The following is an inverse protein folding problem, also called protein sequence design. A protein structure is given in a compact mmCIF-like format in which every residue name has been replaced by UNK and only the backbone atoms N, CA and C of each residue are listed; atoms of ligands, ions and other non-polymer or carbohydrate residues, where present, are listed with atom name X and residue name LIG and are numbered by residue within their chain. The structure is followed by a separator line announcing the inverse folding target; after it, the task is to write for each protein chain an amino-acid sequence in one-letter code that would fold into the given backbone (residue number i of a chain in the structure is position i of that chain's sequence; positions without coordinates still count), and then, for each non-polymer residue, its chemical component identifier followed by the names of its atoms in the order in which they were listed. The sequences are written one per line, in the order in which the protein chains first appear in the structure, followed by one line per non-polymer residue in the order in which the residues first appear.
data_IF_673933553573
#
_entry.id   IF_673933553573
#
_cell.length_a   1.000
_cell.length_b   1.000
_cell.length_c   1.000
_cell.angle_alpha   90.00
_cell.angle_beta   90.00
_cell.angle_gamma   90.00
#
_symmetry.space_group_name_H-M   'P 1'
#
loop_
_entity.id
_entity.type
_entity.pdbx_description
1 polymer ?
#
# COMPACT_ATOMS: atom_id res chain seq x y z
N UNK A 1 10.75 -2.30 -3.96
CA UNK A 1 9.23 -1.82 -4.82
C UNK A 1 8.93 -0.36 -4.43
N UNK A 2 8.32 0.93 -4.91
CA UNK A 2 7.97 1.84 -4.48
C UNK A 2 7.13 1.67 -2.66
N UNK A 3 7.59 2.37 -2.11
CA UNK A 3 6.95 2.21 -0.56
C UNK A 3 5.78 3.37 -0.74
N UNK A 4 5.81 3.95 -1.91
CA UNK A 4 4.65 5.34 -1.79
C UNK A 4 3.12 4.49 -2.62
N UNK A 5 2.34 5.26 -1.88
CA UNK A 5 0.78 4.64 -2.67
C UNK A 5 -0.17 6.22 -2.89
N UNK A 6 -0.50 6.39 -4.14
CA UNK A 6 -1.71 7.26 -4.15
C UNK A 6 -2.87 7.62 -2.99
N UNK A 7 -2.70 8.46 -2.72
CA UNK A 7 -4.29 8.92 -2.31
C UNK A 7 -5.16 10.01 -2.88
N UNK A 8 -6.73 9.39 -2.78
CA UNK A 8 -7.59 10.65 -3.66
C UNK A 8 -7.81 11.49 -3.04
N UNK A 9 -7.30 12.91 -3.87
CA UNK A 9 -7.75 13.96 -3.66
C UNK A 9 -9.18 14.33 -2.96
N UNK A 10 -9.69 13.28 -3.68
CA UNK A 10 -11.53 13.40 -3.03
C UNK A 10 -11.51 13.05 -1.61
N UNK A 11 -10.63 12.61 -0.52
CA UNK A 11 -10.53 12.53 0.52
C UNK A 11 -11.10 13.34 1.23
N UNK A 12 -10.07 14.69 1.07
CA UNK A 12 -10.44 16.20 2.12
C UNK A 12 -11.64 16.62 1.69
N UNK A 13 -12.44 16.42 0.73
CA UNK A 13 -13.46 16.65 0.26
C UNK A 13 -14.61 15.96 1.13
N UNK A 14 -14.19 14.80 0.96
CA UNK A 14 -15.46 13.80 1.65
C UNK A 14 -15.24 13.99 3.62
N UNK A 15 -14.27 13.78 3.87
CA UNK A 15 -13.52 14.42 5.23
C UNK A 15 -14.59 15.94 5.68
N UNK A 16 -14.65 16.53 5.12
CA UNK A 16 -14.88 17.84 5.28
C UNK A 16 -16.65 17.91 5.12
N UNK A 17 -17.18 17.01 4.34
CA UNK A 17 -18.60 16.61 4.17
C UNK A 17 -19.01 16.23 5.94
N UNK A 18 -18.14 15.16 6.65
CA UNK A 18 -18.05 14.64 7.51
C UNK A 18 -18.20 15.46 8.62
N UNK A 19 -17.58 17.14 8.16
CA UNK A 19 -17.07 17.59 9.66
C UNK A 19 -15.93 17.62 9.88
N UNK A 20 -14.93 16.71 9.42
CA UNK A 20 -13.47 16.92 10.28
C UNK A 20 -12.74 17.91 9.67
N UNK A 21 -12.08 18.49 10.50
CA UNK A 21 -11.45 19.36 10.24
C UNK A 21 -9.95 19.03 9.89
N UNK A 22 -9.65 19.34 8.68
CA UNK A 22 -8.74 19.14 8.26
C UNK A 22 -7.45 19.70 8.66
N UNK A 23 -7.18 20.90 9.40
CA UNK A 23 -5.93 20.89 10.18
C UNK A 23 -5.34 20.61 11.58
N UNK A 24 -6.37 20.33 11.72
CA UNK A 24 -6.67 19.49 13.21
C UNK A 24 -5.91 17.67 12.72
N UNK A 25 -6.28 17.32 11.51
CA UNK A 25 -6.42 15.73 11.38
C UNK A 25 -4.85 15.70 11.14
N UNK A 26 -4.49 16.55 10.15
CA UNK A 26 -2.99 16.58 9.30
C UNK A 26 -1.89 16.42 10.70
N UNK A 27 -2.25 17.97 11.93
CA UNK A 27 -1.34 17.90 12.92
C UNK A 27 -1.11 16.91 13.50
N UNK A 28 -2.31 16.15 13.48
CA UNK A 28 -2.68 14.29 14.31
C UNK A 28 -1.90 13.62 13.49
N UNK A 29 -1.94 14.00 12.31
CA UNK A 29 -1.64 12.67 11.68
C UNK A 29 -0.22 12.92 11.35
N UNK A 30 0.82 14.15 11.93
CA UNK A 30 2.27 14.49 11.66
C UNK A 30 2.41 14.66 10.40
N UNK A 31 1.31 15.44 9.53
CA UNK A 31 1.65 15.80 8.00
C UNK A 31 1.49 16.84 7.97
N UNK A 32 2.22 17.23 6.70
CA UNK A 32 2.62 18.80 6.40
C UNK A 32 1.05 19.40 6.09
N UNK A 33 0.56 20.73 6.43
CA UNK A 33 -0.58 21.28 6.71
C UNK A 33 -0.99 21.49 4.70
N UNK A 34 0.01 21.57 3.86
CA UNK A 34 -0.52 21.52 2.70
C UNK A 34 -0.64 19.97 1.65
N UNK A 35 -0.91 18.86 2.78
CA UNK A 35 -0.78 17.62 2.26
C UNK A 35 -2.10 17.55 1.04
N UNK A 36 -2.93 18.17 1.19
CA UNK A 36 -4.29 17.75 0.46
C UNK A 36 -4.28 18.86 -1.01
N UNK A 37 -3.54 19.89 -0.66
CA UNK A 37 -3.24 20.53 -1.76
C UNK A 37 -2.52 20.49 -3.07
N UNK A 38 -2.06 18.99 -2.88
CA UNK A 38 -0.62 18.48 -3.68
C UNK A 38 -1.56 18.03 -4.97
N UNK A 39 -1.27 18.41 -5.75
CA UNK A 39 -1.65 17.86 -7.69
C UNK A 39 -2.03 16.16 -7.04
N UNK A 40 -1.19 15.65 -6.91
CA UNK A 40 -0.80 14.06 -6.37
C UNK A 40 -0.52 13.81 -5.21
N UNK A 41 -0.99 13.01 -4.56
CA UNK A 41 -0.52 12.75 -3.07
C UNK A 41 -0.51 11.41 -3.10
N UNK A 42 1.09 11.16 -2.29
CA UNK A 42 1.71 9.47 -2.45
C UNK A 42 2.56 9.63 -0.99
N UNK A 43 1.22 8.91 -0.01
CA UNK A 43 1.73 8.10 1.18
C UNK A 43 2.75 6.85 1.30
N UNK A 44 3.69 6.84 2.47
CA UNK A 44 4.17 5.45 3.15
C UNK A 44 2.93 4.40 3.87
N UNK A 45 3.03 3.20 3.87
CA UNK A 45 2.07 2.41 4.48
C UNK A 45 1.78 2.75 6.27
N UNK A 46 2.78 3.23 6.67
CA UNK A 46 3.19 4.13 7.99
C UNK A 46 2.12 5.58 8.14
N UNK A 47 2.19 6.31 6.94
CA UNK A 47 2.01 7.43 6.68
C UNK A 47 0.31 7.42 6.61
N UNK A 48 -0.17 6.30 5.60
CA UNK A 48 -1.42 5.78 5.44
C UNK A 48 -2.30 5.89 7.04
N UNK A 49 -1.32 4.91 7.67
CA UNK A 49 -2.40 4.39 8.81
C UNK A 49 -2.12 5.55 9.75
N UNK A 50 -1.31 6.09 10.04
CA UNK A 50 -1.06 7.90 10.76
C UNK A 50 -2.70 8.63 10.27
N UNK A 51 -2.45 8.72 9.02
CA UNK A 51 -3.93 9.44 8.73
C UNK A 51 -4.94 8.73 9.08
N UNK A 52 -5.77 7.55 8.72
CA UNK A 52 -6.57 6.77 9.39
C UNK A 52 -6.77 6.88 10.64
N UNK A 53 -5.78 6.95 11.35
CA UNK A 53 -5.94 6.91 12.80
C UNK A 53 -6.67 8.15 13.66
N UNK A 54 -5.65 9.39 12.93
CA UNK A 54 -6.59 10.44 12.95
C UNK A 54 -7.28 10.79 12.46
N UNK A 55 -7.85 10.20 11.35
CA UNK A 55 -9.32 10.50 10.72
C UNK A 55 -10.17 9.94 11.99
N UNK A 56 -10.25 8.52 12.33
CA UNK A 56 -10.60 8.13 13.66
C UNK A 56 -11.20 9.04 14.82
N UNK A 57 -9.82 9.55 15.09
CA UNK A 57 -9.77 10.30 16.64
C UNK A 57 -10.33 11.93 16.67
N UNK A 58 -10.49 12.22 15.17
CA UNK A 58 -10.75 13.69 14.79
C UNK A 58 -11.63 14.11 14.81
N UNK A 59 -12.55 13.06 13.77
CA UNK A 59 -14.12 12.67 13.68
C UNK A 59 -15.02 12.77 14.50
N UNK A 60 -14.48 11.93 15.94
CA UNK A 60 -15.34 11.72 16.71
C UNK A 60 -16.62 10.78 16.49
N UNK A 61 -16.99 10.35 15.41
CA UNK A 61 -17.70 9.67 14.44
C UNK A 61 -17.42 8.09 14.41
N UNK A 62 -17.51 7.17 15.37
CA UNK A 62 -16.98 5.81 15.33
C UNK A 62 -18.00 5.33 13.89
N UNK A 63 -18.66 5.43 13.34
CA UNK A 63 -19.21 5.23 12.15
C UNK A 63 -18.37 5.86 11.08
N UNK A 64 -17.22 6.28 11.04
CA UNK A 64 -16.72 7.13 9.65
C UNK A 64 -16.05 5.97 8.85
N UNK A 65 -15.31 5.40 9.37
CA UNK A 65 -14.67 4.23 8.17
C UNK A 65 -16.16 3.72 7.93
N UNK A 66 -16.95 2.87 7.84
CA UNK A 66 -18.23 2.73 7.08
C UNK A 66 -19.09 3.46 6.26
N UNK A 67 -18.89 4.82 6.68
CA UNK A 67 -19.81 5.86 5.99
C UNK A 67 -18.95 6.02 4.96
N UNK A 68 -17.38 6.09 4.94
CA UNK A 68 -16.61 7.04 4.53
C UNK A 68 -16.38 5.74 2.94
N UNK A 69 -16.75 4.15 3.38
CA UNK A 69 -16.86 3.26 2.82
C UNK A 69 -18.11 3.13 1.66
N UNK A 70 -19.28 3.65 2.00
CA UNK A 70 -20.26 3.80 1.18
C UNK A 70 -20.71 4.59 0.62
N UNK A 71 -19.52 5.31 0.01
CA UNK A 71 -19.63 6.12 -0.99
C UNK A 71 -20.79 6.20 -2.03
N UNK A 72 -21.99 7.03 -1.88
CA UNK A 72 -23.48 6.28 -3.03
C UNK A 72 -23.28 7.13 -4.30
N UNK A 73 -22.09 7.94 -4.48
CA UNK A 73 -21.55 8.83 -5.81
C UNK A 73 -20.98 8.05 -6.91
N UNK A 74 -21.65 7.27 -7.75
CA UNK A 74 -20.83 7.23 -8.89
C UNK A 74 -19.09 8.16 -9.59
N UNK A 75 -19.49 9.57 -9.72
CA UNK A 75 -18.68 10.37 -10.04
C UNK A 75 -17.42 10.45 -9.26
N UNK A 76 -17.15 10.02 -7.81
CA UNK A 76 -16.60 9.71 -6.40
C UNK A 76 -15.94 8.61 -6.69
N UNK A 77 -16.28 7.48 -7.72
CA UNK A 77 -15.44 6.80 -8.31
C UNK A 77 -14.03 6.50 -8.91
N UNK A 78 -13.40 5.66 -8.24
CA UNK A 78 -11.99 5.61 -9.40
C UNK A 78 -11.76 4.45 -10.36
N UNK A 79 -11.58 4.37 -11.30
CA UNK A 79 -11.75 3.71 -12.38
C UNK A 79 -11.65 1.89 -11.66
N UNK A 80 -10.62 1.51 -10.89
CA UNK A 80 -11.05 0.62 -10.58
C UNK A 80 -12.21 0.54 -9.66
N UNK A 81 -12.70 1.06 -8.91
CA UNK A 81 -14.58 0.94 -8.49
C UNK A 81 -15.48 0.95 -9.62
N UNK A 82 -15.08 1.87 -10.75
CA UNK A 82 -16.09 2.16 -12.10
C UNK A 82 -16.16 0.57 -12.88
N UNK A 83 -14.68 0.01 -13.07
CA UNK A 83 -14.47 -1.07 -13.54
C UNK A 83 -15.23 -2.31 -13.01
N UNK A 84 -15.27 -2.00 -11.48
CA UNK A 84 -16.07 -2.93 -10.73
C UNK A 84 -17.18 -3.45 -10.71
N UNK A 85 -17.84 -2.12 -10.38
CA UNK A 85 -19.39 -1.65 -10.27
C UNK A 85 -20.58 -2.04 -11.91
N UNK A 86 -19.61 -2.12 -13.11
CA UNK A 86 -19.56 -2.55 -14.20
C UNK A 86 -19.52 -4.32 -14.61
N UNK A 87 -18.79 -4.99 -13.74
CA UNK A 87 -18.41 -5.95 -13.95
C UNK A 87 -20.12 -6.83 -14.15
N UNK A 88 -19.80 -8.32 -14.88
CA UNK A 88 -20.72 -9.03 -15.54
C UNK A 88 -21.38 -9.12 -13.75
N UNK A 89 -20.35 -9.95 -12.79
CA UNK A 89 -20.86 -10.13 -11.49
C UNK A 89 -20.14 -9.89 -10.15
N UNK A 90 -20.67 -10.60 -9.18
CA UNK A 90 -19.70 -9.97 -7.88
C UNK A 90 -18.73 -10.32 -7.79
N UNK A 91 -18.32 -11.87 -8.08
CA UNK A 91 -17.11 -12.60 -8.50
C UNK A 91 -16.59 -11.79 -9.28
N UNK A 92 -16.40 -12.04 -10.92
CA UNK A 92 -15.89 -10.46 -11.74
C UNK A 92 -15.50 -9.03 -10.91
N UNK A 93 -16.28 -8.93 -10.26
CA UNK A 93 -16.25 -7.18 -9.55
C UNK A 93 -14.90 -7.57 -9.04
N UNK A 94 -14.86 -8.77 -7.88
CA UNK A 94 -14.07 -8.74 -6.62
C UNK A 94 -12.74 -9.31 -7.57
N UNK A 95 -12.50 -10.10 -8.85
CA UNK A 95 -11.24 -10.72 -8.94
C UNK A 95 -10.94 -9.23 -9.85
N UNK A 96 -11.81 -8.60 -10.32
CA UNK A 96 -10.93 -6.81 -11.30
C UNK A 96 -9.87 -6.17 -9.87
N UNK A 97 -10.83 -5.58 -8.96
CA UNK A 97 -10.52 -5.37 -7.63
C UNK A 97 -9.34 -5.90 -6.88
N UNK A 98 -9.22 -7.20 -6.84
CA UNK A 98 -7.75 -7.80 -6.57
C UNK A 98 -6.70 -7.71 -7.61
N UNK A 99 -7.17 -7.19 -8.89
CA UNK A 99 -5.98 -7.50 -9.84
C UNK A 99 -5.38 -5.75 -10.06
N UNK A 100 -6.31 -4.77 -9.55
CA UNK A 100 -6.10 -3.32 -9.66
C UNK A 100 -5.94 -2.85 -8.25
N UNK A 101 -6.13 -3.42 -7.38
CA UNK A 101 -6.37 -2.46 -6.02
C UNK A 101 -4.80 -1.93 -5.91
N UNK A 102 -3.95 -2.39 -6.19
CA UNK A 102 -2.28 -2.24 -6.15
C UNK A 102 -2.16 -1.04 -7.12
N UNK A 103 -2.77 -0.78 -7.84
CA UNK A 103 -2.98 0.69 -8.25
C UNK A 103 -3.01 2.13 -7.37
N UNK A 104 -3.88 1.67 -6.86
CA UNK A 104 -4.11 3.14 -6.07
C UNK A 104 -3.79 2.80 -4.28
N UNK A 105 -3.45 1.62 -3.68
CA UNK A 105 -3.44 1.80 -2.15
C UNK A 105 -2.47 0.36 -1.77
N UNK A 106 -1.79 0.37 -1.25
CA UNK A 106 -0.54 -0.98 -0.42
C UNK A 106 -1.53 -1.96 -0.60
N UNK A 107 -2.53 -2.17 -0.73
CA UNK A 107 -3.44 -3.64 -0.30
C UNK A 107 -3.45 -4.77 -1.05
N UNK A 108 -3.41 -5.60 -0.84
CA UNK A 108 -3.74 -6.69 -1.77
C UNK A 108 -5.45 -7.82 -1.09
N UNK A 109 -6.26 -7.60 -2.50
CA UNK A 109 -7.71 -7.91 -1.97
C UNK A 109 -7.55 -9.37 -2.19
N UNK A 110 -7.82 -10.03 -0.74
CA UNK A 110 -7.84 -11.92 -1.03
C UNK A 110 -8.93 -12.71 -0.95
N UNK A 111 -9.60 -13.53 -1.65
CA UNK A 111 -10.95 -13.96 -1.99
C UNK A 111 -10.53 -15.50 -1.65
N UNK A 112 -11.31 -15.51 -0.22
CA UNK A 112 -10.96 -17.38 -0.58
C UNK A 112 -12.47 -18.18 -0.64
N UNK A 113 -12.68 -18.62 -1.35
CA UNK A 113 -14.27 -19.47 -1.98
C UNK A 113 -13.75 -20.88 -1.51
N UNK A 114 -14.88 -21.08 -0.63
CA UNK A 114 -15.34 -22.82 -0.16
C UNK A 114 -16.73 -23.27 -1.25
N UNK A 115 -17.04 -24.24 -0.60
CA UNK A 115 -18.21 -24.96 -1.41
C UNK A 115 -19.28 -24.17 -0.90
N UNK A 116 -19.44 -23.50 0.49
CA UNK A 116 -20.32 -22.59 0.62
C UNK A 116 -20.62 -21.16 1.24
N UNK A 117 -19.38 -20.69 1.65
CA UNK A 117 -18.55 -19.25 2.03
C UNK A 117 -17.81 -18.96 1.31
N UNK A 118 -17.71 -17.81 0.92
CA UNK A 118 -16.55 -16.65 0.61
C UNK A 118 -16.72 -15.55 0.96
N UNK A 119 -15.17 -15.97 1.76
CA UNK A 119 -14.66 -14.72 2.55
C UNK A 119 -13.76 -13.52 1.55
N UNK A 120 -13.51 -12.27 2.18
CA UNK A 120 -13.18 -11.06 1.28
C UNK A 120 -11.91 -10.70 2.36
N UNK A 121 -11.15 -10.10 2.35
CA UNK A 121 -9.87 -9.64 2.87
C UNK A 121 -9.38 -8.87 2.65
N UNK A 122 -8.64 -8.15 3.56
CA UNK A 122 -7.48 -6.90 2.88
C UNK A 122 -6.19 -6.89 3.76
N UNK A 123 -5.05 -7.34 3.23
CA UNK A 123 -3.80 -7.40 3.40
C UNK A 123 -2.63 -6.50 3.26
N UNK A 124 -2.34 -5.38 4.14
CA UNK A 124 -1.47 -4.05 3.36
C UNK A 124 -0.17 -4.40 3.72
N UNK A 125 -0.28 -4.49 2.62
CA UNK A 125 1.45 -4.94 2.50
C UNK A 125 2.37 -3.53 2.49
N UNK A 126 3.49 -4.36 3.37
CA UNK A 126 4.63 -3.46 4.25
C UNK A 126 3.94 -3.21 5.74
N UNK A 127 2.92 -3.48 6.49
CA UNK A 127 2.67 -3.09 7.45
C UNK A 127 3.39 -3.79 8.51
N UNK A 128 4.10 -2.84 9.16
CA UNK A 128 4.90 -3.17 10.66
C UNK A 128 4.03 -3.23 11.48
N UNK A 129 3.28 -2.32 11.55
CA UNK A 129 2.07 -2.44 12.55
C UNK A 129 0.30 -2.54 12.24
N UNK A 130 -0.23 -2.43 13.59
CA UNK A 130 -1.51 -2.96 13.62
C UNK A 130 -2.59 -1.93 12.35
N UNK A 131 -3.32 -2.61 11.79
CA UNK A 131 -4.39 -1.93 10.99
C UNK A 131 -5.43 -0.92 11.23
N UNK A 132 -5.34 0.08 11.48
CA UNK A 132 -6.46 1.01 12.06
C UNK A 132 -7.62 0.55 12.06
N UNK A 133 -8.39 0.58 12.64
CA UNK A 133 -9.87 0.55 12.77
C UNK A 133 -10.50 0.67 11.88
N UNK A 134 -10.63 2.21 11.49
CA UNK A 134 -11.16 2.91 10.76
C UNK A 134 -11.48 2.62 9.29
N UNK A 135 -9.86 1.95 8.61
CA UNK A 135 -9.29 2.08 7.87
C UNK A 135 -9.88 0.24 7.18
N UNK A 136 -9.74 -0.71 8.38
CA UNK A 136 -10.60 -1.56 7.48
C UNK A 136 -12.14 -1.66 7.63
N UNK A 137 -12.86 -0.23 8.53
CA UNK A 137 -14.47 -0.75 8.36
C UNK A 137 -14.53 -0.05 7.19
N UNK A 138 -13.79 0.98 6.82
CA UNK A 138 -13.83 1.39 5.52
C UNK A 138 -14.05 0.46 3.93
N UNK A 139 -12.51 -0.07 4.41
CA UNK A 139 -12.12 -1.31 2.99
C UNK A 139 -13.15 -2.56 3.07
N UNK A 140 -14.09 -2.66 4.05
CA UNK A 140 -15.22 -4.00 4.09
C UNK A 140 -16.05 -3.29 3.95
N UNK A 141 -16.51 -2.10 3.86
CA UNK A 141 -17.81 -1.34 3.88
C UNK A 141 -17.88 -1.09 2.51
N UNK A 142 -16.75 -0.95 1.55
CA UNK A 142 -16.58 -0.55 0.13
C UNK A 142 -17.00 -1.39 -0.74
N UNK A 143 -16.66 -2.82 -0.29
CA UNK A 143 -16.82 -4.03 -0.85
C UNK A 143 -18.14 -4.00 -0.77
N UNK A 144 -18.89 -4.31 0.29
CA UNK A 144 -20.05 -4.58 0.49
C UNK A 144 -20.60 -3.03 -0.70
N UNK A 145 -20.20 -2.12 -0.76
CA UNK A 145 -20.84 -0.72 -1.30
C UNK A 145 -21.14 -1.66 -2.79
N UNK A 146 -20.04 -2.03 -3.46
CA UNK A 146 -19.69 -2.01 -4.50
C UNK A 146 -20.81 -3.64 -5.21
N UNK A 147 -20.92 -4.71 -4.51
CA UNK A 147 -21.82 -5.70 -4.22
C UNK A 147 -22.97 -5.47 -4.26
N UNK A 148 -23.72 -4.43 -3.08
CA UNK A 148 -25.49 -4.16 -3.16
C UNK A 148 -25.46 -2.94 -4.47
N UNK A 149 -24.49 -2.09 -4.93
CA UNK A 149 -24.62 -1.59 -6.16
C UNK A 149 -25.30 -2.35 -7.32
N UNK A 150 -24.19 -3.18 -7.19
CA UNK A 150 -23.87 -4.38 -8.54
C UNK A 150 -25.26 -4.72 -8.88
N UNK A 151 -25.86 -5.38 -7.04
CA UNK A 151 -26.98 -6.45 -7.37
C UNK A 151 -28.49 -5.79 -6.99
N UNK A 152 -28.44 -4.42 -6.82
CA UNK A 152 -29.70 -3.23 -6.48
C UNK A 152 -29.80 -4.15 -4.84
N UNK A 153 -28.63 -3.95 -4.16
CA UNK A 153 -28.96 -4.21 -2.74
C UNK A 153 -29.61 -5.58 -2.43
N UNK A 154 -29.50 -6.35 -3.03
CA UNK A 154 -29.50 -8.39 -2.95
C UNK A 154 -28.57 -8.63 -2.32
N UNK A 155 -27.26 -8.61 -2.63
CA UNK A 155 -26.64 -8.68 -1.37
C UNK A 155 -26.14 -8.85 -0.32
N UNK A 156 -25.80 -9.78 0.65
CA UNK A 156 -26.03 -10.06 1.99
C UNK A 156 -24.63 -10.49 2.74
N UNK A 157 -24.03 -10.01 3.71
CA UNK A 157 -22.99 -10.71 4.18
C UNK A 157 -23.23 -11.47 4.81
N UNK A 158 -23.24 -13.08 5.19
CA UNK A 158 -22.98 -13.53 6.32
C UNK A 158 -23.14 -13.24 7.48
N UNK A 159 -21.45 -12.50 7.42
CA UNK A 159 -21.09 -12.26 8.76
C UNK A 159 -20.09 -11.07 8.28
N UNK A 160 -19.68 -10.38 9.80
CA UNK A 160 -18.43 -9.55 9.19
C UNK A 160 -17.74 -10.22 10.33
N UNK A 161 -16.25 -10.21 10.19
CA UNK A 161 -15.38 -11.00 11.06
C UNK A 161 -14.40 -10.22 11.45
N UNK A 162 -13.56 -9.89 12.79
CA UNK A 162 -13.02 -8.69 13.18
C UNK A 162 -12.19 -8.99 14.02
N UNK A 163 -10.83 -8.62 14.28
CA UNK A 163 -9.59 -9.12 15.36
C UNK A 163 -9.96 -8.39 16.03
N UNK A 164 -10.23 -6.98 16.39
CA UNK A 164 -10.77 -5.83 17.28
C UNK A 164 -11.69 -6.95 18.84
N UNK A 165 -11.17 -5.84 20.11
CA UNK A 165 -12.46 -6.16 20.86
C UNK A 165 -13.44 -5.82 20.46
N UNK A 166 -14.79 -6.25 21.35
CA UNK A 166 -15.82 -5.54 21.18
C UNK A 166 -16.05 -4.33 21.43
N UNK A 167 -16.97 -3.50 20.34
CA UNK A 167 -17.24 -2.17 20.42
C UNK A 167 -17.85 -1.43 19.06
N UNK A 168 -18.66 -0.92 19.43
CA UNK A 168 -19.89 -0.33 18.31
C UNK A 168 -20.86 -1.23 17.56
N UNK A 169 -21.18 -2.64 18.48
CA UNK A 169 -21.19 -3.27 17.47
C UNK A 169 -22.98 -3.32 17.00
N UNK A 170 -23.71 -3.02 17.69
CA UNK A 170 -25.13 -2.50 16.86
C UNK A 170 -25.12 -1.63 15.71
N UNK A 171 -23.78 -0.54 15.34
CA UNK A 171 -23.59 0.08 14.64
C UNK A 171 -23.44 -0.61 13.49
N UNK A 172 -21.85 -1.41 13.82
CA UNK A 172 -21.35 -2.07 12.59
C UNK A 172 -22.54 -3.28 11.84
N UNK A 173 -23.59 -4.39 12.71
CA UNK A 173 -24.64 -4.76 12.31
C UNK A 173 -25.59 -4.01 11.71
N UNK A 174 -26.00 -2.94 12.37
CA UNK A 174 -26.93 -1.87 11.30
C UNK A 174 -26.44 -1.83 9.71
N UNK A 175 -24.94 -1.40 10.11
CA UNK A 175 -24.74 -0.84 8.54
C UNK A 175 -24.09 -2.17 7.74
N UNK A 176 -23.70 -3.05 8.28
CA UNK A 176 -23.47 -4.09 7.62
C UNK A 176 -24.09 -5.55 6.99
N UNK A 177 -25.66 -4.94 8.06
CA UNK A 177 -26.97 -5.63 7.64
C UNK A 177 -26.33 -7.56 8.00
N UNK A 178 -25.58 -7.77 8.99
CA UNK A 178 -25.20 -9.28 9.36
C UNK A 178 -25.08 -9.46 10.58
N UNK A 179 -24.85 -10.59 11.29
CA UNK A 179 -23.90 -10.35 12.77
C UNK A 179 -22.46 -10.07 12.54
N UNK A 180 -22.01 -9.56 13.34
CA UNK A 180 -20.33 -8.90 13.85
C UNK A 180 -19.81 -10.10 14.82
N UNK A 181 -18.51 -10.92 14.32
CA UNK A 181 -17.84 -11.63 15.21
C UNK A 181 -16.77 -11.06 15.53
N UNK A 182 -16.57 -10.68 16.49
CA UNK A 182 -15.24 -9.77 17.44
C UNK A 182 -14.14 -11.01 17.98
N UNK A 183 -12.72 -10.21 18.00
CA UNK A 183 -11.55 -11.64 18.17
C UNK A 183 -11.59 -12.50 17.61
N UNK A 184 -12.13 -12.09 16.16
CA UNK A 184 -11.62 -13.39 15.08
C UNK A 184 -10.02 -13.58 14.68
N UNK A 185 -9.88 -14.44 14.12
CA UNK A 185 -8.45 -14.38 13.34
C UNK A 185 -8.11 -13.61 12.31
N UNK A 186 -9.17 -13.01 11.67
CA UNK A 186 -8.85 -12.06 10.37
C UNK A 186 -9.94 -10.97 10.87
N UNK A 187 -9.57 -10.13 9.71
CA UNK A 187 -10.62 -8.89 9.75
C UNK A 187 -11.25 -9.26 7.64
N UNK A 188 -12.61 -9.82 7.85
CA UNK A 188 -12.90 -10.27 6.77
C UNK A 188 -14.78 -10.06 6.56
N UNK A 189 -14.85 -9.93 5.40
CA UNK A 189 -16.44 -9.93 4.69
C UNK A 189 -16.97 -11.40 4.42
N UNK A 190 -17.73 -12.25 4.89
CA UNK A 190 -18.13 -13.94 4.69
C UNK A 190 -19.30 -13.40 3.70
N UNK A 191 -19.40 -14.02 2.38
CA UNK A 191 -20.68 -14.52 1.72
C UNK A 191 -21.08 -15.61 1.36
N UNK A 192 -22.24 -15.92 0.90
CA UNK A 192 -22.42 -17.34 0.60
C UNK A 192 -22.14 -17.09 -0.95
N UNK A 193 -20.84 -18.47 -1.01
CA UNK A 193 -20.32 -18.86 -2.48
C UNK A 193 -21.70 -18.45 -3.57
N UNK A 194 -22.90 -18.71 -3.31
CA UNK A 194 -23.62 -18.88 -4.47
C UNK A 194 -24.07 -17.36 -4.90
N UNK A 195 -24.16 -16.28 -4.07
CA UNK A 195 -24.12 -14.91 -4.08
C UNK A 195 -23.01 -13.80 -4.84
N UNK A 196 -21.71 -14.83 -5.01
CA UNK A 196 -20.97 -14.16 -5.82
C UNK A 196 -20.94 -14.06 -7.38
N UNK A 197 -22.03 -14.67 -8.02
CA UNK A 197 -22.25 -15.23 -8.99
C UNK A 197 -23.57 -14.69 -9.43
N UNK A 198 -24.28 -13.68 -8.65
CA UNK A 198 -25.41 -13.08 -9.21
C UNK A 198 -24.86 -12.06 -9.77
N UNK A 199 -26.25 -11.69 -11.00
CA UNK A 199 -25.76 -10.89 -12.48
C UNK A 199 -26.06 -9.31 -11.96
N UNK A 200 -25.28 -8.69 -12.03
CA UNK A 200 -24.86 -7.09 -11.73
C UNK A 200 -25.82 -6.17 -12.68
N UNK A 201 -26.76 -5.73 -11.96
CA UNK A 201 -27.96 -4.78 -12.83
C UNK A 201 -27.29 -3.38 -13.60
N UNK A 202 -25.85 -3.46 -12.73
CA UNK A 202 -25.55 -1.87 -13.03
C UNK A 202 -24.44 -2.83 -14.64
N UNK A 203 -24.12 -4.05 -14.93
CA UNK A 203 -23.42 -4.47 -15.98
C UNK A 203 -22.84 -3.45 -17.11
N UNK A 204 -22.07 -3.17 -17.59
CA UNK A 204 -21.98 -2.03 -18.92
C UNK A 204 -20.89 -3.14 -19.52
N UNK A 205 -20.65 -3.33 -20.87
CA UNK A 205 -19.77 -3.34 -21.44
C UNK A 205 -18.45 -2.58 -22.21
N UNK A 206 -18.97 -1.36 -22.20
CA UNK A 206 -18.02 -0.53 -23.13
C UNK A 206 -17.76 0.15 -21.99
N UNK A 207 -18.45 0.90 -21.15
CA UNK A 207 -17.63 1.14 -19.51
C UNK A 207 -16.39 0.31 -19.15
N UNK A 208 -16.62 -0.75 -19.14
CA UNK A 208 -15.95 -1.66 -18.67
C UNK A 208 -14.12 -2.26 -19.60
N UNK A 209 -14.67 -2.24 -21.15
CA UNK A 209 -14.05 -2.16 -21.83
C UNK A 209 -12.99 -1.19 -22.07
N UNK A 210 -13.25 0.25 -21.77
CA UNK A 210 -12.57 1.58 -21.78
C UNK A 210 -11.98 1.78 -20.31
N UNK A 211 -12.56 1.56 -19.46
CA UNK A 211 -11.77 1.37 -18.14
C UNK A 211 -10.67 0.10 -17.62
N UNK A 212 -11.22 -0.84 -18.15
CA UNK A 212 -9.96 -2.02 -18.35
C UNK A 212 -8.95 -1.81 -18.92
N UNK A 213 -8.73 -1.36 -20.25
CA UNK A 213 -7.51 -0.86 -21.08
C UNK A 213 -6.67 0.05 -20.39
N UNK A 214 -7.58 0.95 -20.10
CA UNK A 214 -6.41 2.02 -19.18
C UNK A 214 -5.57 1.59 -18.04
N UNK A 215 -6.60 0.65 -17.09
CA UNK A 215 -6.31 0.25 -15.92
C UNK A 215 -5.39 -0.80 -16.15
N UNK A 216 -5.03 -1.77 -17.18
CA UNK A 216 -4.07 -2.97 -17.90
C UNK A 216 -2.98 -2.05 -18.14
N UNK A 217 -3.04 -0.58 -18.71
CA UNK A 217 -2.23 0.03 -19.21
C UNK A 217 -1.20 0.58 -17.67
N UNK A 218 -1.97 1.11 -16.76
CA UNK A 218 -1.49 1.73 -15.78
C UNK A 218 -0.68 0.35 -14.89
N UNK A 219 -1.05 -0.53 -14.90
CA UNK A 219 -0.64 -1.30 -14.38
C UNK A 219 0.45 -2.63 -15.17
N UNK A 220 0.56 -2.48 -16.24
CA UNK A 220 1.35 -2.82 -17.34
C UNK A 220 3.04 -1.36 -17.19
N UNK A 221 2.51 -0.38 -16.98
CA UNK A 221 3.43 1.09 -16.59
C UNK A 221 4.32 0.50 -14.98
N UNK A 222 3.18 0.28 -14.10
CA UNK A 222 3.91 0.20 -12.64
C UNK A 222 4.51 -0.98 -12.65
N UNK A 223 4.27 -2.20 -13.21
CA UNK A 223 4.86 -3.32 -13.30
C UNK A 223 6.46 -3.19 -14.12
N UNK A 224 6.58 -2.72 -14.97
CA UNK A 224 7.61 -2.01 -15.55
C UNK A 224 8.41 -1.07 -15.12
N UNK A 225 7.67 -0.11 -14.42
CA UNK A 225 8.64 0.67 -13.33
C UNK A 225 8.78 -0.08 -11.98
N UNK A 226 8.58 -1.39 -11.59
CA UNK A 226 8.97 -2.09 -10.52
C UNK A 226 10.41 -2.73 -10.87
N UNK A 227 9.68 -3.63 -12.39
CA UNK A 227 11.06 -4.30 -12.75
C UNK A 227 12.38 -3.35 -13.03
N UNK A 228 12.17 -2.56 -13.68
CA UNK A 228 13.37 -0.98 -13.74
C UNK A 228 14.13 -0.62 -12.78
N UNK A 229 12.86 -0.78 -11.42
CA UNK A 229 13.92 -0.63 -10.08
C UNK A 229 14.63 -1.17 -9.76
N UNK A 230 14.58 -2.71 -9.95
CA UNK A 230 15.02 -4.55 -9.88
C UNK A 230 15.78 -4.32 -10.41
N UNK A 231 15.65 -4.18 -12.09
CA UNK A 231 17.16 -4.13 -12.64
C UNK A 231 18.32 -3.10 -12.40
N UNK A 232 18.02 -1.76 -11.59
CA UNK A 232 19.03 -0.59 -11.87
C UNK A 232 19.68 -1.03 -10.15
N UNK A 233 18.77 -1.84 -9.10
CA UNK A 233 19.24 -2.01 -7.98
C UNK A 233 20.02 -3.65 -8.50
N UNK A 234 19.50 -4.48 -9.16
CA UNK A 234 20.89 -5.36 -9.17
C UNK A 234 22.01 -5.12 -9.70
N UNK A 235 21.70 -4.03 -11.02
CA UNK A 235 22.78 -3.35 -11.80
C UNK A 235 23.51 -2.73 -10.79
N UNK A 236 22.97 -1.98 -10.05
CA UNK A 236 24.28 -1.46 -9.02
C UNK A 236 24.93 -2.06 -7.62
N UNK A 237 24.02 -2.85 -7.16
CA UNK A 237 25.06 -4.32 -6.39
C UNK A 237 26.26 -4.79 -6.93
N UNK A 238 26.24 -4.65 -8.67
CA UNK A 238 27.51 -5.81 -9.34
C UNK A 238 28.31 -4.22 -9.52
N UNK A 239 28.11 -3.18 -9.37
CA UNK A 239 28.93 -1.65 -10.00
C UNK A 239 29.49 -1.07 -8.97
N UNK A 240 28.79 -1.14 -7.50
CA UNK A 240 29.24 -0.12 -6.57
C UNK A 240 30.36 -0.82 -6.07
N UNK A 241 31.40 -1.35 -6.35
CA UNK A 241 32.57 -1.84 -5.41
C UNK A 241 33.19 -0.35 -5.96
N UNK A 242 33.71 0.05 -4.74
CA UNK A 242 35.20 1.58 -5.07
C UNK A 242 35.05 2.22 -6.76
N UNK A 243 33.36 2.29 -6.85
CA UNK A 243 32.94 3.36 -7.84
C UNK A 243 31.86 4.04 -7.70
N UNK A 244 31.36 5.32 -7.57
CA UNK A 244 30.50 6.42 -7.54
C UNK A 244 29.53 5.76 -9.16
N UNK A 245 28.28 5.06 -8.15
CA UNK A 245 27.19 4.89 -9.81
C UNK A 245 26.98 6.11 -10.36
N UNK A 246 27.06 6.33 -11.23
CA UNK A 246 26.50 7.18 -12.26
C UNK A 246 24.88 6.46 -13.21
N UNK A 247 24.37 7.75 -13.63
CA UNK A 247 22.75 7.24 -14.34
C UNK A 247 23.18 6.94 -15.50
N UNK A 248 24.42 7.56 -16.03
CA UNK A 248 24.63 7.10 -17.30
C UNK A 248 25.37 5.47 -17.60
N UNK A 249 26.09 5.75 -16.70
CA UNK A 249 26.96 4.01 -16.39
C UNK A 249 25.74 2.96 -16.56
N UNK A 250 24.55 2.57 -15.39
CA UNK A 250 23.33 2.25 -15.11
C UNK A 250 22.86 1.39 -16.71
N UNK A 251 22.39 3.05 -16.93
CA UNK A 251 21.66 2.85 -18.32
C UNK A 251 22.41 1.98 -19.43
N UNK A 252 23.73 2.64 -19.60
CA UNK A 252 24.35 1.59 -20.46
C UNK A 252 24.69 0.61 -20.42
N UNK A 253 24.55 -0.16 -19.03
CA UNK A 253 24.63 -1.65 -19.18
C UNK A 253 23.44 -2.38 -19.29
N UNK A 254 22.10 -1.34 -18.91
CA UNK A 254 21.10 -1.70 -18.91
C UNK A 254 20.64 -1.62 -20.64
N UNK A 255 21.10 -1.68 -21.30
CA UNK A 255 21.11 -1.63 -22.71
C UNK A 255 20.02 0.11 -23.41
N UNK A 256 19.87 0.75 -22.39
CA UNK A 256 18.92 1.81 -22.02
C UNK A 256 19.68 3.39 -22.99
N UNK A 257 18.96 4.11 -23.47
CA UNK A 257 19.38 5.45 -23.27
C UNK A 257 19.06 6.19 -21.89
N UNK A 258 19.84 7.37 -21.23
CA UNK A 258 19.88 7.75 -20.25
C UNK A 258 18.27 8.42 -20.15
N UNK A 259 17.98 9.29 -21.22
CA UNK A 259 16.25 9.47 -21.36
C UNK A 259 14.72 8.59 -20.74
N UNK A 260 15.31 7.45 -21.31
CA UNK A 260 14.31 6.33 -21.86
C UNK A 260 14.72 5.89 -19.93
N UNK A 261 15.44 5.38 -19.15
CA UNK A 261 15.89 4.96 -18.08
C UNK A 261 15.11 5.67 -17.37
N UNK A 262 15.62 7.49 -17.23
CA UNK A 262 14.86 8.82 -16.28
C UNK A 262 13.86 8.62 -16.24
N UNK A 263 12.75 8.67 -17.80
CA UNK A 263 11.40 8.46 -18.09
C UNK A 263 10.66 7.21 -17.17
N UNK A 264 11.31 6.11 -17.42
CA UNK A 264 10.91 4.62 -16.92
C UNK A 264 11.06 5.14 -15.50
N UNK A 265 12.09 5.53 -14.43
CA UNK A 265 12.30 5.87 -13.25
C UNK A 265 11.09 6.88 -12.62
N UNK A 266 11.14 7.94 -13.93
CA UNK A 266 10.12 8.89 -13.36
C UNK A 266 8.65 8.33 -13.07
N UNK A 267 8.00 7.37 -13.93
CA UNK A 267 7.08 6.82 -14.53
C UNK A 267 6.53 5.91 -13.66
N UNK A 268 7.80 4.98 -12.65
CA UNK A 268 7.71 4.12 -11.37
C UNK A 268 7.88 5.21 -10.15
N UNK A 269 7.64 6.28 -9.93
CA UNK A 269 7.67 7.39 -9.19
C UNK A 269 8.80 6.77 -8.02
N UNK A 270 9.91 6.67 -8.91
CA UNK A 270 11.39 6.53 -8.00
C UNK A 270 12.50 7.64 -8.96
N UNK A 271 13.60 7.52 -7.83
CA UNK A 271 14.48 8.41 -8.23
C UNK A 271 15.42 7.54 -8.21
N UNK A 272 16.61 7.68 -9.02
CA UNK A 272 18.34 7.12 -9.61
C UNK A 272 18.98 7.41 -8.05
N UNK A 273 18.62 8.36 -7.49
CA UNK A 273 19.41 8.32 -5.97
C UNK A 273 18.59 7.71 -4.81
N UNK A 274 17.24 7.83 -4.77
CA UNK A 274 17.01 6.79 -3.93
C UNK A 274 17.10 5.45 -3.89
N UNK A 275 17.50 4.63 -5.27
CA UNK A 275 18.33 2.98 -5.43
C UNK A 275 19.07 3.31 -5.03
N UNK A 276 19.98 4.32 -5.32
CA UNK A 276 21.33 4.29 -5.21
C UNK A 276 21.17 3.74 -3.19
N UNK A 277 20.75 4.80 -2.63
CA UNK A 277 20.42 5.32 -1.11
C UNK A 277 20.17 4.11 -0.35
N UNK A 278 19.00 3.14 -0.91
CA UNK A 278 18.67 1.92 -0.42
C UNK A 278 19.58 0.90 -1.18
N UNK A 279 20.34 0.49 -2.06
CA UNK A 279 21.07 -0.90 -2.61
C UNK A 279 21.80 -0.23 -1.26
N UNK A 280 22.59 0.88 -1.17
CA UNK A 280 23.91 1.39 -0.09
C UNK A 280 23.63 0.36 1.07
N UNK A 281 21.91 0.80 1.80
CA UNK A 281 21.60 0.74 2.92
C UNK A 281 21.54 -1.45 3.15
N UNK A 282 20.82 -1.75 2.21
CA UNK A 282 21.05 -3.00 2.09
C UNK A 282 22.17 -3.37 1.76
N UNK A 283 23.29 -3.37 1.09
CA UNK A 283 24.56 -4.03 0.86
C UNK A 283 25.24 -3.35 2.45
N UNK A 284 24.94 -2.41 3.50
CA UNK A 284 26.08 -1.90 4.42
C UNK A 284 25.20 -2.99 5.77
N UNK A 285 24.46 -3.28 5.72
CA UNK A 285 23.45 -4.24 6.36
C UNK A 285 24.05 -5.84 6.02
N UNK A 286 24.54 -6.06 4.85
CA UNK A 286 25.08 -7.50 4.63
C UNK A 286 26.67 -7.49 4.98
N UNK A 287 27.31 -6.32 4.61
CA UNK A 287 28.56 -6.62 5.10
C UNK A 287 28.89 -6.10 6.63
N UNK A 288 27.87 -5.55 6.99
CA UNK A 288 28.41 -5.42 8.69
C UNK A 288 27.99 -6.89 9.24
N UNK A 289 27.00 -7.87 8.63
CA UNK A 289 26.80 -8.80 9.65
C UNK A 289 28.02 -9.70 9.18
N UNK A 290 28.87 -9.37 8.31
CA UNK A 290 30.16 -9.95 8.21
C UNK A 290 31.51 -9.85 9.13
N UNK A 291 31.73 -10.71 9.75
CA UNK A 291 32.35 -10.22 10.81
C UNK A 291 33.91 -9.81 10.05
N UNK A 292 34.20 -10.37 9.22
CA UNK A 292 35.40 -9.92 8.24
C UNK A 292 36.01 -9.25 7.54
N UNK A 293 34.90 -8.18 7.46
CA UNK A 293 34.75 -6.86 6.51
C UNK A 293 35.06 -5.72 7.58
N UNK A 294 36.13 -5.04 7.44
CA UNK A 294 36.70 -3.81 8.07
C UNK A 294 35.54 -2.87 7.76
N UNK A 295 35.26 -1.37 8.67
CA UNK A 295 34.68 -0.90 8.69
C UNK A 295 35.12 0.66 7.27
N UNK A 296 36.38 0.59 7.38
CA UNK A 296 36.50 1.48 5.94
C UNK A 296 36.33 1.01 4.47
N UNK A 297 36.97 -0.36 4.82
CA UNK A 297 36.64 -1.47 3.69
C UNK A 297 34.78 -1.81 3.21
N UNK A 298 34.13 -1.14 4.25
CA UNK A 298 32.80 -1.77 3.92
C UNK A 298 32.52 0.07 3.54
N UNK A 299 32.74 0.95 3.77
CA UNK A 299 32.68 2.14 3.16
C UNK A 299 33.12 2.32 1.34
N UNK A 300 34.56 1.73 1.05
CA UNK A 300 35.12 1.44 0.22
C UNK A 300 33.99 0.54 -1.35
N UNK A 301 33.58 -0.53 -0.53
CA UNK A 301 32.70 -1.18 -1.12
C UNK A 301 31.16 -1.04 -1.53
N UNK A 302 30.74 -0.32 -0.73
CA UNK A 302 29.22 0.74 -0.73
C UNK A 302 29.84 2.01 -1.57
N UNK A 303 31.13 1.77 -2.14
CA UNK A 303 31.55 3.05 -3.35
C UNK A 303 31.13 4.59 -2.75
N UNK A 304 31.45 5.26 -1.38
CA UNK A 304 32.06 5.83 -0.56
C UNK A 304 33.43 6.50 -0.76
N UNK A 305 33.79 7.81 -1.37
CA UNK A 305 35.16 8.36 -1.18
C UNK A 305 35.92 7.88 0.11
N UNK A 306 35.18 8.46 0.69
CA UNK A 306 35.42 8.25 2.69
C UNK A 306 35.09 7.26 3.57
N UNK A 307 35.39 6.68 4.81
CA UNK A 307 34.53 6.12 5.71
C UNK A 307 33.44 7.22 6.50
N UNK A 308 33.94 8.49 6.48
CA UNK A 308 33.27 9.35 7.09
C UNK A 308 31.95 9.54 6.56
N UNK A 309 31.90 9.71 5.21
CA UNK A 309 30.40 10.10 4.60
C UNK A 309 29.71 8.69 4.39
N UNK A 310 30.24 7.62 4.54
CA UNK A 310 29.57 6.90 5.00
C UNK A 310 28.97 6.42 6.32
N UNK A 311 29.41 6.84 7.46
CA UNK A 311 29.24 7.16 8.59
C UNK A 311 28.03 7.87 9.00
N UNK A 312 28.25 8.80 8.49
CA UNK A 312 27.10 9.77 8.83
C UNK A 312 25.81 9.09 7.64
N UNK A 313 26.17 9.05 6.32
CA UNK A 313 24.97 8.54 5.74
C UNK A 313 24.01 7.33 6.71
N UNK A 314 25.39 6.31 7.24
CA UNK A 314 24.01 5.04 8.04
C UNK A 314 23.77 5.74 9.06
N UNK A 315 24.10 6.85 9.73
CA UNK A 315 23.60 7.14 10.92
C UNK A 315 22.53 7.75 11.12
N UNK A 316 22.42 8.35 9.95
CA UNK A 316 20.80 8.74 9.36
C UNK A 316 19.84 7.49 9.02
N UNK A 317 20.77 6.70 8.09
CA UNK A 317 19.42 5.63 7.77
C UNK A 317 19.02 4.67 9.19
N UNK A 318 20.14 4.48 10.24
CA UNK A 318 19.56 3.73 11.11
C UNK A 318 19.74 4.12 12.57
N UNK A 319 20.14 5.37 13.12
CA UNK A 319 20.12 6.22 14.48
C UNK A 319 21.35 6.15 14.90
N UNK A 320 21.94 5.26 14.32
CA UNK A 320 23.60 4.52 15.13
C UNK A 320 24.53 4.59 14.59
N UNK A 321 25.79 4.23 15.03
CA UNK A 321 27.06 4.27 14.37
C UNK A 321 27.06 2.64 13.54
N UNK A 322 27.92 2.72 12.44
CA UNK A 322 27.92 1.06 11.76
C UNK A 322 28.22 0.11 12.31
N UNK A 323 29.80 0.60 13.67
CA UNK A 323 30.53 -0.57 14.57
C UNK A 323 29.24 -0.47 15.93
N UNK A 324 28.53 0.10 15.90
CA UNK A 324 27.48 -0.04 17.35
C UNK A 324 26.75 -1.19 16.84
N UNK A 325 25.85 -0.65 15.21
CA UNK A 325 25.25 -1.57 14.94
C UNK A 325 25.85 -2.93 14.82
N UNK A 326 26.58 -3.25 13.85
CA UNK A 326 27.29 -4.42 13.97
C UNK A 326 27.55 -5.00 15.34
N UNK A 327 27.98 -4.74 16.53
CA UNK A 327 27.44 -5.16 17.79
C UNK A 327 26.72 -5.61 18.45
N UNK A 328 25.34 -4.43 18.02
CA UNK A 328 24.19 -5.11 18.45
C UNK A 328 23.49 -6.26 17.78
N UNK A 329 23.62 -6.39 16.73
CA UNK A 329 22.88 -7.60 15.79
C UNK A 329 23.94 -8.65 15.82
N UNK A 330 25.70 -8.74 16.43
CA UNK A 330 26.27 -10.17 16.27
C UNK A 330 26.19 -10.61 17.82
N UNK A 331 25.61 -10.09 19.26
CA UNK A 331 24.98 -10.50 20.28
C UNK A 331 23.94 -11.46 20.09
N UNK A 332 23.08 -10.65 18.99
CA UNK A 332 21.79 -11.40 18.95
C UNK A 332 21.71 -12.66 18.36
N UNK A 333 22.71 -13.22 17.73
CA UNK A 333 23.06 -14.40 16.74
C UNK A 333 23.50 -15.82 17.98
N UNK A 334 24.12 -15.10 18.70
CA UNK A 334 24.74 -16.08 19.94
C UNK A 334 23.72 -16.22 20.59
N UNK A 335 22.57 -15.63 21.13
CA UNK A 335 21.54 -16.22 22.10
C UNK A 335 20.55 -16.80 21.34
N UNK A 336 20.46 -17.09 20.19
CA UNK A 336 19.87 -18.03 19.53
C UNK A 336 20.35 -19.43 18.90
N UNK A 337 21.08 -18.90 18.97
CA UNK A 337 22.00 -20.37 19.08
C UNK A 337 22.48 -21.50 20.35
N UNK A 338 21.66 -21.33 21.54
CA UNK A 338 22.18 -22.22 22.91
C UNK A 338 21.06 -22.64 23.01
#
# INVERSE_FOLDING_TARGET
MSDRFRVSNLLARRLGEHQVSLPALLRRAGLPPGFFQQEKIYVTTAELFALWRAIGETSGDPGIGPKLGAEPRLERYDATAIAAVCSRSFRDALQRLARYKQLTCPEEIRVHINRDEASVEFAFLQAEEVEPEVLVDLCLSWILSIGRRGTDGQIKPLRLELTRPVQHCDLLETHFGCPVRFKAGRNALVFRTSDLDRPFVTYNVDLLTATGAQLETELQAKNAGSDVGEQVKHTLKRSLAGKRPTLQCIARELGLSVRTLQRRLTDAGITFQQLVEDTRRELAHHYLKQSTVELNETAYLLGYEDANSFFRAFHLWEGTSPGEWRTLHRTAEVEVGN
#
